data_IF_308563134894
#
_entry.id   IF_308563134894
#
_cell.length_a   1.000
_cell.length_b   1.000
_cell.length_c   1.000
_cell.angle_alpha   90.00
_cell.angle_beta   90.00
_cell.angle_gamma   90.00
#
_symmetry.space_group_name_H-M   'P 1'
#
loop_
_entity.id
_entity.type
_entity.pdbx_description
1 polymer ?
#
# COMPACT_ATOMS: atom_id res chain seq x y z
N UNK A 1 -4.27 10.76 24.73
CA UNK A 1 -4.42 9.84 23.15
C UNK A 1 -4.00 11.12 22.12
N UNK A 2 -2.72 10.77 21.70
CA UNK A 2 -2.35 11.77 20.61
C UNK A 2 -3.37 11.52 19.29
N UNK A 3 -4.09 10.97 19.07
CA UNK A 3 -4.50 10.96 17.71
C UNK A 3 -3.65 11.14 16.53
N UNK A 4 -3.86 10.26 15.64
CA UNK A 4 -2.79 10.21 14.23
C UNK A 4 -3.42 11.54 13.47
N UNK A 5 -2.73 12.88 13.84
CA UNK A 5 -3.27 13.57 12.75
C UNK A 5 -3.17 12.98 11.46
N UNK A 6 -4.19 12.95 10.69
CA UNK A 6 -4.38 12.79 9.24
C UNK A 6 -2.86 12.74 8.55
N UNK A 7 -2.42 11.75 7.90
CA UNK A 7 -0.93 11.93 7.72
C UNK A 7 -1.52 12.43 6.10
N UNK A 8 -0.86 14.05 5.54
CA UNK A 8 -1.06 14.32 4.84
C UNK A 8 -0.96 14.17 3.57
N UNK A 9 0.10 12.82 3.17
CA UNK A 9 0.97 12.67 2.09
C UNK A 9 0.36 11.01 2.00
N UNK A 10 0.48 10.94 0.63
CA UNK A 10 0.57 9.71 0.16
C UNK A 10 0.77 9.88 -1.44
N UNK A 11 1.52 8.44 -1.09
CA UNK A 11 1.98 7.34 -2.53
C UNK A 11 0.82 6.84 -3.05
N UNK A 12 0.73 7.01 -4.10
CA UNK A 12 -0.67 6.71 -5.21
C UNK A 12 -0.09 5.87 -6.72
N UNK A 13 -0.24 4.13 -6.85
CA UNK A 13 -0.01 4.13 -7.77
C UNK A 13 -0.91 3.07 -8.39
N UNK A 14 -1.55 2.72 -9.44
CA UNK A 14 -2.15 1.52 -10.40
C UNK A 14 -1.30 0.42 -10.02
N UNK A 15 -1.77 -1.10 -9.58
CA UNK A 15 -1.35 -2.04 -9.39
C UNK A 15 -2.28 -3.28 -9.87
N UNK A 16 -1.21 -4.15 -11.21
CA UNK A 16 -2.20 -5.21 -11.21
C UNK A 16 -2.11 -6.04 -9.76
N UNK A 17 -3.32 -6.77 -9.56
CA UNK A 17 -3.93 -7.22 -8.12
C UNK A 17 -2.73 -8.62 -7.43
N UNK A 18 -1.71 -9.40 -9.05
CA UNK A 18 -0.75 -9.93 -8.40
C UNK A 18 0.59 -9.34 -8.02
N UNK A 19 0.43 -8.13 -8.02
CA UNK A 19 1.68 -7.37 -7.74
C UNK A 19 1.55 -6.93 -6.49
N UNK A 20 0.36 -6.60 -5.88
CA UNK A 20 0.59 -6.32 -4.19
C UNK A 20 0.94 -6.57 -3.36
N UNK A 21 1.01 -8.10 -3.12
CA UNK A 21 1.67 -9.15 -2.08
C UNK A 21 3.13 -8.68 -2.34
N UNK A 22 4.00 -9.21 -3.86
CA UNK A 22 4.71 -8.71 -4.26
C UNK A 22 5.73 -7.02 -3.31
N UNK A 23 5.07 -6.15 -3.75
CA UNK A 23 5.34 -4.93 -3.38
C UNK A 23 5.40 -4.74 -1.69
N UNK A 24 4.28 -5.11 -0.86
CA UNK A 24 3.97 -5.20 0.49
C UNK A 24 4.96 -5.79 0.64
N UNK A 25 5.08 -7.34 0.35
CA UNK A 25 6.74 -7.98 0.93
C UNK A 25 7.98 -7.32 1.16
N UNK A 26 8.04 -6.93 -0.45
CA UNK A 26 9.64 -5.73 -0.48
C UNK A 26 9.77 -4.50 0.37
N UNK A 27 8.56 -3.68 0.27
CA UNK A 27 8.37 -2.57 1.33
C UNK A 27 8.38 -3.17 2.80
N UNK A 28 8.30 -4.32 3.33
CA UNK A 28 8.13 -4.92 4.20
C UNK A 28 9.47 -5.29 4.93
N UNK A 29 10.17 -5.57 4.07
CA UNK A 29 11.28 -6.83 4.36
C UNK A 29 12.54 -5.89 3.63
N UNK A 30 12.70 -5.03 3.25
CA UNK A 30 13.81 -4.67 2.34
C UNK A 30 14.20 -2.99 2.41
N UNK A 31 12.55 -2.00 2.64
CA UNK A 31 12.55 -1.00 2.40
C UNK A 31 12.56 -0.28 4.56
N UNK A 32 11.32 -0.95 5.32
CA UNK A 32 11.39 -0.65 6.33
C UNK A 32 12.08 -1.68 7.41
N UNK A 33 12.83 -0.82 8.32
CA UNK A 33 13.33 -2.16 9.52
C UNK A 33 12.28 -2.85 10.00
N UNK A 34 10.99 -2.86 10.43
CA UNK A 34 9.99 -3.84 10.56
C UNK A 34 8.64 -3.01 9.95
N UNK A 35 7.96 -3.73 8.63
CA UNK A 35 6.75 -3.52 8.27
C UNK A 35 5.64 -3.88 8.60
N UNK A 36 4.96 -4.15 7.88
CA UNK A 36 3.81 -5.15 7.71
C UNK A 36 4.16 -6.68 8.01
N UNK A 37 3.51 -7.73 9.02
CA UNK A 37 3.02 -9.17 8.44
C UNK A 37 2.53 -9.32 7.90
N UNK A 38 3.05 -11.04 7.77
CA UNK A 38 2.30 -11.73 6.51
C UNK A 38 0.61 -11.49 6.61
N UNK A 39 0.30 -11.26 8.10
CA UNK A 39 -1.30 -11.96 8.03
C UNK A 39 -1.74 -10.66 7.80
N UNK A 40 -1.18 -9.72 8.04
CA UNK A 40 -1.87 -7.92 7.29
C UNK A 40 -1.76 -7.93 5.88
N UNK A 41 -0.46 -8.28 5.09
CA UNK A 41 -0.29 -8.72 3.80
C UNK A 41 -0.97 -9.18 3.12
N UNK A 42 -1.73 -10.59 3.99
CA UNK A 42 -2.81 -11.35 3.21
C UNK A 42 -4.08 -10.80 3.45
N UNK A 43 -4.14 -10.30 4.48
CA UNK A 43 -5.68 -9.41 4.57
C UNK A 43 -5.53 -8.76 3.65
N UNK A 44 -4.66 -7.37 3.10
CA UNK A 44 -5.05 -6.69 2.53
C UNK A 44 -5.18 -7.75 0.76
N UNK A 45 -4.51 -8.56 0.45
CA UNK A 45 -4.49 -9.04 -0.91
C UNK A 45 -5.70 -9.81 -0.60
N UNK A 46 -6.43 -10.59 0.30
CA UNK A 46 -7.75 -11.30 -0.07
C UNK A 46 -8.64 -10.27 0.27
N UNK A 47 -8.65 -9.57 0.75
CA UNK A 47 -9.78 -8.20 0.84
C UNK A 47 -9.98 -7.69 -0.66
N UNK A 48 -8.76 -7.24 -1.31
CA UNK A 48 -8.83 -6.94 -2.90
C UNK A 48 -9.39 -7.67 -3.66
N UNK A 49 -9.01 -9.19 -3.62
CA UNK A 49 -9.52 -10.71 -4.38
C UNK A 49 -10.89 -10.21 -4.16
N UNK A 50 -11.13 -10.83 -3.32
CA UNK A 50 -12.85 -10.91 -3.44
C UNK A 50 -13.81 -9.63 -3.19
N UNK A 51 -13.58 -8.36 -3.47
CA UNK A 51 -14.11 -7.30 -3.51
C UNK A 51 -14.73 -7.29 -5.10
N UNK A 52 -15.77 -7.79 -5.23
CA UNK A 52 -17.00 -7.42 -6.88
C UNK A 52 -17.03 -6.10 -6.78
N UNK A 53 -16.89 -4.89 -6.05
CA UNK A 53 -18.24 -3.49 -6.33
C UNK A 53 -17.03 -2.94 -7.15
N UNK A 54 -17.55 -2.35 -8.30
CA UNK A 54 -16.75 -1.20 -8.57
C UNK A 54 -16.86 0.23 -8.26
N UNK A 55 -15.77 0.62 -8.15
CA UNK A 55 -15.80 1.93 -7.43
C UNK A 55 -16.02 2.19 -6.11
N UNK A 56 -15.21 0.77 -5.27
CA UNK A 56 -15.05 0.65 -4.23
C UNK A 56 -13.67 1.52 -3.38
N UNK A 57 -13.94 2.40 -2.80
CA UNK A 57 -12.69 2.75 -1.57
C UNK A 57 -12.80 1.80 -0.71
N UNK A 58 -11.77 1.21 -0.48
CA UNK A 58 -11.49 0.01 1.15
C UNK A 58 -10.31 0.34 1.76
N UNK A 59 -10.32 0.98 3.02
CA UNK A 59 -9.77 1.34 3.92
C UNK A 59 -9.34 -0.17 5.16
N UNK A 60 -8.23 0.17 5.04
CA UNK A 60 -7.39 -1.43 5.61
C UNK A 60 -6.65 -1.18 7.01
N UNK A 61 -6.50 0.47 7.58
CA UNK A 61 -6.11 0.76 8.79
C UNK A 61 -4.80 1.44 8.60
N UNK A 62 -4.55 1.44 9.87
CA UNK A 62 -3.24 1.77 10.42
C UNK A 62 -2.13 1.05 10.86
N UNK A 63 -0.99 1.00 10.19
CA UNK A 63 0.05 -0.17 10.63
C UNK A 63 1.07 0.70 11.29
N UNK A 64 1.69 -0.36 12.57
CA UNK A 64 3.09 0.68 13.18
C UNK A 64 3.96 -0.10 12.36
N UNK A 65 4.99 0.62 12.23
CA UNK A 65 6.04 0.39 11.12
C UNK A 65 7.29 0.94 11.92
N UNK A 66 8.71 0.55 11.69
CA UNK A 66 9.61 1.74 12.01
C UNK A 66 10.72 1.81 10.59
N UNK A 67 11.12 2.73 10.75
CA UNK A 67 12.00 3.37 9.53
C UNK A 67 12.63 3.71 9.78
N UNK A 68 14.17 3.03 9.44
CA UNK A 68 15.69 4.21 10.03
C UNK A 68 15.66 4.12 11.32
N UNK A 69 15.27 2.90 11.74
CA UNK A 69 15.28 2.94 13.73
C UNK A 69 14.17 4.09 14.31
N UNK A 70 12.80 4.39 13.40
CA UNK A 70 12.14 5.80 14.11
C UNK A 70 10.82 4.75 13.79
N UNK A 71 9.81 4.56 15.31
CA UNK A 71 8.81 4.59 15.00
C UNK A 71 7.72 5.21 14.45
N UNK A 72 7.38 4.80 13.17
CA UNK A 72 6.56 5.46 12.27
C UNK A 72 5.11 4.96 12.16
N UNK A 73 3.62 5.32 11.68
CA UNK A 73 3.10 4.41 10.62
C UNK A 73 2.81 4.75 9.39
N UNK A 74 1.84 3.85 8.73
CA UNK A 74 1.50 3.45 7.41
C UNK A 74 -0.02 3.61 7.15
N UNK A 75 -1.10 3.97 6.51
CA UNK A 75 -2.07 3.84 6.53
C UNK A 75 -2.51 3.45 5.06
N UNK A 76 -2.84 2.18 4.62
CA UNK A 76 -3.13 1.79 3.53
C UNK A 76 -4.61 1.80 3.14
N UNK A 77 -4.72 2.42 2.10
CA UNK A 77 -6.04 2.11 1.23
C UNK A 77 -5.98 1.39 0.07
N UNK A 78 -7.01 1.67 -0.24
CA UNK A 78 -6.99 0.93 -2.16
C UNK A 78 -8.32 1.37 -2.81
N UNK A 79 -8.52 1.82 -3.97
CA UNK A 79 -9.68 2.05 -5.03
C UNK A 79 -9.80 0.47 -6.02
N UNK A 80 -10.67 -0.56 -5.97
CA UNK A 80 -10.81 -1.03 -6.32
C UNK A 80 -11.82 -0.72 -7.73
N UNK A 81 -11.63 -0.41 -9.18
CA UNK A 81 -12.43 -0.30 -10.25
C UNK A 81 -12.56 -1.60 -11.16
N UNK A 82 -13.94 -1.89 -11.42
CA UNK A 82 -14.24 -3.19 -12.06
C UNK A 82 -14.16 -3.00 -13.34
N UNK A 83 -13.94 -2.91 -14.82
CA UNK A 83 -14.54 -1.97 -16.01
C UNK A 83 -14.28 -3.58 -17.11
N UNK A 84 -15.58 -4.14 -17.83
CA UNK A 84 -15.90 -5.33 -18.72
C UNK A 84 -14.89 -6.41 -17.64
N UNK A 85 -15.08 -6.88 -16.55
CA UNK A 85 -14.26 -8.05 -15.94
C UNK A 85 -12.88 -7.79 -15.39
N UNK A 86 -12.24 -6.72 -15.86
CA UNK A 86 -11.03 -6.30 -15.57
C UNK A 86 -11.22 -5.14 -14.27
N UNK A 87 -9.86 -5.93 -13.31
CA UNK A 87 -10.05 -5.06 -12.11
C UNK A 87 -8.82 -4.70 -11.92
N UNK A 88 -8.75 -3.14 -12.11
CA UNK A 88 -7.93 -2.39 -11.58
C UNK A 88 -7.83 -1.90 -9.79
N UNK A 89 -6.29 -1.70 -9.82
CA UNK A 89 -6.32 -1.25 -7.99
C UNK A 89 -5.73 -0.53 -7.75
N UNK A 90 -6.30 0.88 -7.13
CA UNK A 90 -5.26 2.50 -6.88
C UNK A 90 -4.49 2.00 -5.37
N UNK A 91 -3.64 1.84 -5.61
CA UNK A 91 -3.22 1.09 -3.68
C UNK A 91 -2.47 2.97 -3.14
N UNK A 92 -3.13 3.19 -2.32
CA UNK A 92 -2.51 4.33 -1.36
C UNK A 92 -2.12 4.75 -0.79
N UNK A 93 -0.77 4.97 -0.43
CA UNK A 93 -0.02 4.54 1.05
C UNK A 93 0.02 5.78 1.77
N UNK A 94 -0.21 6.41 2.89
CA UNK A 94 0.20 7.62 3.66
C UNK A 94 0.40 7.45 4.87
N UNK A 95 1.65 8.16 5.31
CA UNK A 95 2.29 8.93 6.30
C UNK A 95 3.30 10.01 6.42
N UNK A 96 4.72 10.01 7.14
CA UNK A 96 4.91 11.39 7.28
C UNK A 96 5.74 11.72 5.67
N UNK A 97 6.12 13.27 4.84
CA UNK A 97 6.74 12.90 4.00
C UNK A 97 7.58 12.34 3.57
N UNK A 98 8.54 12.17 4.18
CA UNK A 98 10.32 11.39 4.38
C UNK A 98 9.85 9.78 4.11
N UNK A 99 8.82 9.49 4.93
CA UNK A 99 8.31 7.66 4.48
C UNK A 99 7.42 7.52 3.05
N UNK A 100 6.80 8.66 2.68
CA UNK A 100 5.90 8.79 1.70
C UNK A 100 6.95 8.89 0.00
N UNK A 101 8.33 9.79 -0.10
CA UNK A 101 8.44 9.80 -0.73
C UNK A 101 9.33 8.89 -1.30
N UNK A 102 9.76 7.80 -0.30
CA UNK A 102 10.61 6.81 -0.44
C UNK A 102 9.84 5.35 -0.87
N UNK A 103 8.53 5.94 -0.06
CA UNK A 103 7.28 4.49 -0.91
C UNK A 103 6.73 4.84 -2.29
N UNK A 104 6.61 5.98 -2.58
CA UNK A 104 6.88 6.62 -4.06
C UNK A 104 7.70 6.00 -4.88
N UNK A 105 9.13 5.82 -4.23
CA UNK A 105 10.23 5.44 -5.43
C UNK A 105 10.21 4.19 -5.50
N UNK A 106 9.40 3.57 -4.35
CA UNK A 106 9.66 1.98 -4.83
C UNK A 106 8.49 1.15 -5.58
N UNK A 107 7.52 2.34 -5.29
CA UNK A 107 6.22 2.31 -6.50
C UNK A 107 6.68 2.48 -7.84
N UNK A 108 7.01 3.26 -8.16
CA UNK A 108 7.65 4.09 -9.08
C UNK A 108 8.63 2.98 -10.09
N UNK A 109 9.63 2.14 -9.37
CA UNK A 109 10.43 0.81 -9.60
C UNK A 109 9.47 -0.69 -9.94
N UNK A 110 8.29 -0.96 -9.26
CA UNK A 110 7.28 -1.79 -10.01
C UNK A 110 6.76 -1.55 -11.27
N UNK A 111 6.56 0.04 -11.46
CA UNK A 111 5.94 0.78 -13.08
C UNK A 111 6.75 0.45 -14.05
N UNK A 112 8.21 0.78 -13.56
CA UNK A 112 8.98 0.46 -14.44
C UNK A 112 9.71 -0.66 -14.94
N UNK A 113 9.35 -1.81 -13.96
CA UNK A 113 9.58 -3.57 -14.59
C UNK A 113 8.75 -3.98 -15.40
N UNK A 114 7.26 -3.14 -15.48
CA UNK A 114 6.10 -4.03 -16.62
C UNK A 114 6.52 -3.34 -17.41
N UNK A 115 7.36 -2.19 -18.21
CA UNK A 115 7.99 -1.76 -19.71
C UNK A 115 9.12 -2.30 -20.00
N UNK A 116 9.49 -3.65 -19.41
CA UNK A 116 10.49 -4.76 -20.43
C UNK A 116 10.20 -6.00 -21.17
#
# INVERSE_FOLDING_TARGET
MVGFKEAPYAAGMNFDVEEIEPFLNHLSTSILDTGLDQKEIKFIQEKIENTNEHNQLIEFGIFDVTYKGKQSKIRIQAEVDIEDEDKEVVMYIYSSQELVDIIDKEMLKVEEQREF
#
